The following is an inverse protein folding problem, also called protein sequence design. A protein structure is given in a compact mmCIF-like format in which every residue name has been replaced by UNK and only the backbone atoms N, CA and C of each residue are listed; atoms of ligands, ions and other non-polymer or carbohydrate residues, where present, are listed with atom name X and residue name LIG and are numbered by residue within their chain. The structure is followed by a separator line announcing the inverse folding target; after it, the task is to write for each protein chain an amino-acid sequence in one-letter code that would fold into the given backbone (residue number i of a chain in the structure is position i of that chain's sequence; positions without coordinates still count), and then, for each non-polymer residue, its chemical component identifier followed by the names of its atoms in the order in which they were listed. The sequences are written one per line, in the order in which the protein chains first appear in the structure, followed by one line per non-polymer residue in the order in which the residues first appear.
data_IF_289762914480
#
_entry.id   IF_289762914480
#
_cell.length_a   1.000
_cell.length_b   1.000
_cell.length_c   1.000
_cell.angle_alpha   90.00
_cell.angle_beta   90.00
_cell.angle_gamma   90.00
#
_symmetry.space_group_name_H-M   'P 1'
#
loop_
_entity.id
_entity.type
_entity.pdbx_description
1 polymer ?
#
# COMPACT_ATOMS: atom_id res chain seq x y z
N UNK A 1 -39.50 19.35 -18.17
CA UNK A 1 -40.05 19.24 -16.88
C UNK A 1 -39.67 20.85 -16.42
N UNK A 2 -40.13 21.52 -16.94
CA UNK A 2 -39.16 22.96 -16.34
C UNK A 2 -39.89 23.50 -14.84
N UNK A 3 -38.97 23.40 -14.12
CA UNK A 3 -39.22 23.61 -12.88
C UNK A 3 -39.46 24.82 -12.38
N UNK A 4 -40.15 25.30 -12.26
CA UNK A 4 -41.03 26.98 -11.13
C UNK A 4 -39.99 27.03 -10.33
N UNK A 5 -40.09 28.73 -10.63
CA UNK A 5 -39.56 29.49 -9.23
C UNK A 5 -39.97 29.23 -7.60
N UNK A 6 -41.04 28.52 -7.54
CA UNK A 6 -41.76 28.28 -6.50
C UNK A 6 -41.31 27.29 -5.96
N UNK A 7 -41.11 26.07 -6.74
CA UNK A 7 -40.43 25.10 -5.91
C UNK A 7 -38.75 24.77 -5.84
N UNK A 8 -37.90 26.19 -7.04
CA UNK A 8 -37.13 26.01 -6.20
C UNK A 8 -36.92 27.35 -5.06
N UNK A 9 -37.67 27.81 -4.20
CA UNK A 9 -37.86 28.64 -3.14
C UNK A 9 -37.64 27.72 -2.14
N UNK A 10 -38.58 26.56 -2.36
CA UNK A 10 -38.73 25.46 -1.38
C UNK A 10 -37.46 24.52 -0.92
N UNK A 11 -36.96 24.15 -1.99
CA UNK A 11 -35.44 22.97 -1.76
C UNK A 11 -34.71 24.28 -1.14
N UNK A 12 -34.50 25.68 -0.95
CA UNK A 12 -33.27 26.21 -0.59
C UNK A 12 -34.07 26.21 1.23
N UNK A 13 -35.29 26.95 1.43
CA UNK A 13 -35.59 26.32 2.65
C UNK A 13 -35.31 24.89 3.81
N UNK A 14 -35.29 24.32 2.61
CA UNK A 14 -34.87 22.84 3.54
C UNK A 14 -33.12 22.46 3.64
N UNK A 15 -32.40 23.45 3.29
CA UNK A 15 -30.78 23.57 3.98
C UNK A 15 -30.30 24.37 4.61
N UNK A 16 -31.42 25.52 5.00
CA UNK A 16 -31.10 26.33 6.01
C UNK A 16 -31.54 25.55 7.46
N UNK A 17 -32.34 24.89 7.05
CA UNK A 17 -32.94 23.82 8.45
C UNK A 17 -31.62 22.32 8.96
N UNK A 18 -30.61 22.47 7.72
CA UNK A 18 -29.56 21.43 8.01
C UNK A 18 -28.55 22.13 8.35
N UNK A 19 -28.41 23.02 8.29
CA UNK A 19 -27.06 24.28 8.26
C UNK A 19 -27.40 24.32 10.01
N UNK A 20 -28.27 24.11 10.73
CA UNK A 20 -28.17 24.38 12.52
C UNK A 20 -28.29 22.78 13.20
N UNK A 21 -28.45 22.23 12.35
CA UNK A 21 -28.07 20.54 12.44
C UNK A 21 -26.79 19.99 12.44
N UNK A 22 -25.84 20.98 11.60
CA UNK A 22 -24.87 20.50 11.69
C UNK A 22 -23.89 21.56 12.60
N UNK A 23 -24.19 22.32 13.10
CA UNK A 23 -22.95 23.32 14.20
C UNK A 23 -23.76 22.68 15.67
N UNK A 24 -24.53 21.94 15.95
CA UNK A 24 -24.96 21.17 17.34
C UNK A 24 -23.80 20.26 17.32
N UNK A 25 -23.09 19.49 16.19
CA UNK A 25 -22.32 18.41 16.13
C UNK A 25 -21.47 18.20 16.23
N UNK A 26 -20.91 19.59 15.45
CA UNK A 26 -19.54 20.09 16.03
C UNK A 26 -19.09 20.48 17.30
N UNK A 27 -19.71 21.10 18.65
CA UNK A 27 -19.00 21.48 19.38
C UNK A 27 -18.94 19.73 20.45
N UNK A 28 -19.75 18.81 19.79
CA UNK A 28 -19.85 17.63 20.90
C UNK A 28 -18.87 16.85 20.41
N UNK A 29 -18.33 16.74 19.43
CA UNK A 29 -17.09 16.22 18.81
C UNK A 29 -15.48 16.93 19.48
N UNK A 30 -15.62 18.01 20.09
CA UNK A 30 -13.95 18.97 20.89
C UNK A 30 -13.67 18.33 22.17
N UNK A 31 -14.45 17.62 22.39
CA UNK A 31 -14.44 17.38 24.04
C UNK A 31 -13.82 16.44 24.43
N UNK A 32 -13.48 15.56 23.48
CA UNK A 32 -12.25 14.70 24.39
C UNK A 32 -10.80 15.23 24.45
N UNK A 33 -9.82 14.40 25.55
CA UNK A 33 -8.42 14.98 26.15
C UNK A 33 -7.82 13.92 25.17
N UNK A 34 -6.85 14.63 23.70
CA UNK A 34 -6.45 14.13 22.90
C UNK A 34 -4.95 13.83 23.36
N UNK A 35 -3.65 12.96 23.83
CA UNK A 35 -2.44 12.96 24.09
C UNK A 35 -1.66 13.72 23.30
N UNK A 36 -0.98 14.13 23.62
CA UNK A 36 -0.31 15.47 22.68
C UNK A 36 0.65 14.33 21.89
N UNK A 37 0.68 13.64 21.68
CA UNK A 37 1.64 12.58 20.46
C UNK A 37 0.15 12.45 19.73
N UNK A 38 -1.07 12.54 20.17
CA UNK A 38 -2.05 12.20 19.27
C UNK A 38 -2.34 13.61 18.40
N UNK A 39 -2.40 14.70 19.31
CA UNK A 39 -2.25 15.76 18.41
C UNK A 39 -1.54 16.19 17.10
N UNK A 40 0.31 15.77 17.87
CA UNK A 40 1.00 15.92 16.69
C UNK A 40 0.85 15.22 15.70
N UNK A 41 0.35 13.81 15.44
CA UNK A 41 0.39 13.04 14.15
C UNK A 41 -1.04 12.91 13.75
N UNK A 42 -2.08 13.51 14.58
CA UNK A 42 -2.75 13.51 13.78
C UNK A 42 -4.07 12.42 14.12
N UNK A 43 -5.15 12.55 15.06
CA UNK A 43 -6.18 11.52 15.63
C UNK A 43 -7.24 11.41 14.74
N UNK A 44 -7.27 10.50 13.86
CA UNK A 44 -8.70 10.23 13.00
C UNK A 44 -9.73 10.51 13.40
N UNK A 45 -10.66 11.41 13.24
CA UNK A 45 -12.34 11.68 13.67
C UNK A 45 -12.79 10.32 12.75
N UNK A 46 -13.71 9.62 13.11
CA UNK A 46 -14.58 8.32 13.01
C UNK A 46 -16.01 9.00 13.07
N UNK A 47 -16.78 9.26 12.32
CA UNK A 47 -18.05 9.92 12.13
C UNK A 47 -19.00 8.93 12.70
N UNK A 48 -19.62 9.18 13.46
CA UNK A 48 -20.82 8.41 13.93
C UNK A 48 -21.33 7.55 12.67
N UNK A 49 -21.16 6.01 12.77
CA UNK A 49 -21.53 4.92 12.01
C UNK A 49 -20.45 4.54 11.37
N UNK A 50 -19.26 4.95 11.07
CA UNK A 50 -18.31 5.06 10.31
C UNK A 50 -17.60 3.30 10.58
N UNK A 51 -17.18 2.82 10.30
CA UNK A 51 -16.69 1.54 9.53
C UNK A 51 -15.21 1.33 9.80
N UNK A 52 -14.58 0.24 10.84
CA UNK A 52 -13.02 0.64 10.84
C UNK A 52 -12.51 0.13 9.57
N UNK A 53 -11.92 0.77 8.71
CA UNK A 53 -11.42 0.28 7.78
C UNK A 53 -10.07 -1.06 7.58
N UNK A 54 -10.01 -2.23 7.45
CA UNK A 54 -8.80 -3.07 8.19
C UNK A 54 -8.47 -3.94 6.53
N UNK A 55 -9.23 -3.52 5.76
CA UNK A 55 -9.51 -4.17 4.17
C UNK A 55 -8.22 -3.66 3.25
N UNK A 56 -7.56 -2.35 3.20
CA UNK A 56 -6.85 -2.24 2.58
C UNK A 56 -5.16 -1.78 2.72
N UNK A 57 -4.75 -2.12 3.39
CA UNK A 57 -3.51 -2.16 4.49
C UNK A 57 -2.89 -0.42 4.60
N UNK A 58 -4.14 0.64 4.87
CA UNK A 58 -4.17 1.55 5.25
C UNK A 58 -3.08 2.35 6.55
N UNK A 59 -2.43 3.35 6.45
CA UNK A 59 -2.21 3.48 7.26
C UNK A 59 -3.24 4.19 9.04
N UNK A 60 -3.81 3.90 10.05
CA UNK A 60 -4.84 4.41 10.68
C UNK A 60 -4.43 5.83 11.01
N UNK A 61 -3.36 6.14 11.08
CA UNK A 61 -2.75 7.69 11.93
C UNK A 61 -3.05 8.31 10.91
N UNK A 62 -3.15 8.54 9.38
CA UNK A 62 -3.06 9.12 8.19
C UNK A 62 -1.51 10.24 7.85
N UNK A 63 -1.47 11.15 7.37
CA UNK A 63 -0.22 11.80 7.73
C UNK A 63 -0.04 12.81 8.60
N UNK A 64 1.10 13.11 8.65
CA UNK A 64 1.63 13.56 9.24
C UNK A 64 1.44 14.77 9.85
N UNK A 65 1.69 15.68 10.76
CA UNK A 65 1.03 17.42 10.85
C UNK A 65 1.89 18.04 9.84
N UNK A 66 3.25 17.16 9.60
CA UNK A 66 4.52 18.32 8.77
C UNK A 66 3.50 18.12 7.34
N UNK A 67 3.30 17.18 6.94
CA UNK A 67 2.40 17.04 5.00
C UNK A 67 1.01 17.49 5.04
N UNK A 68 0.54 17.83 6.36
CA UNK A 68 -1.01 18.12 6.03
C UNK A 68 -0.23 19.93 6.03
N UNK A 69 0.52 20.96 6.40
CA UNK A 69 0.53 21.83 6.43
C UNK A 69 1.44 22.17 4.93
N UNK A 70 1.96 21.30 5.01
CA UNK A 70 2.97 21.43 3.39
C UNK A 70 1.70 20.95 2.14
N UNK A 71 0.66 20.05 2.34
CA UNK A 71 -0.60 20.32 1.55
C UNK A 71 -1.22 21.69 1.48
N UNK A 72 -1.51 22.31 2.61
CA UNK A 72 -2.26 23.73 2.48
C UNK A 72 -1.36 24.84 1.91
N UNK A 73 -0.42 24.99 2.55
CA UNK A 73 0.76 25.77 1.57
C UNK A 73 0.76 25.72 -0.24
N UNK A 74 0.65 24.27 -0.99
CA UNK A 74 0.58 24.49 -1.94
C UNK A 74 -1.06 24.76 -2.82
N UNK A 75 -2.27 24.83 -1.82
CA UNK A 75 -2.99 24.90 -2.57
C UNK A 75 -3.16 26.26 -3.06
N UNK A 76 -2.75 27.16 -3.15
CA UNK A 76 -2.50 28.55 -3.82
C UNK A 76 -1.96 28.43 -5.54
N UNK A 77 -0.99 27.18 -5.76
CA UNK A 77 -0.17 27.21 -6.83
C UNK A 77 -1.05 26.14 -7.37
N UNK A 78 -2.44 25.43 -7.04
CA UNK A 78 -2.94 24.16 -7.66
C UNK A 78 -3.78 23.85 -9.42
N UNK A 79 -2.97 25.59 -9.59
CA UNK A 79 -3.50 26.27 -10.86
C UNK A 79 -2.52 26.17 -12.00
N UNK A 80 -1.74 25.60 -11.23
CA UNK A 80 -0.41 25.19 -12.52
C UNK A 80 -0.23 23.66 -12.52
N UNK A 81 0.56 23.42 -13.44
CA UNK A 81 1.26 22.47 -13.20
C UNK A 81 2.61 22.41 -12.61
N UNK A 82 2.81 21.31 -12.14
CA UNK A 82 3.92 21.21 -10.73
C UNK A 82 4.66 20.44 -11.49
N UNK A 83 5.61 21.12 -12.89
CA UNK A 83 6.95 20.38 -13.73
C UNK A 83 7.88 20.55 -12.81
N UNK A 84 8.06 21.25 -12.61
CA UNK A 84 9.31 21.80 -11.47
C UNK A 84 9.69 21.32 -10.19
N UNK A 85 8.50 20.74 -9.92
CA UNK A 85 8.05 20.06 -8.58
C UNK A 85 8.26 18.90 -8.62
N UNK A 86 7.92 18.14 -9.77
CA UNK A 86 7.85 16.90 -9.72
C UNK A 86 9.49 16.45 -10.23
N UNK A 87 10.30 17.32 -10.92
CA UNK A 87 11.93 17.24 -11.06
C UNK A 87 12.51 17.43 -9.40
N UNK A 88 12.28 18.28 -8.61
CA UNK A 88 12.65 18.24 -7.02
C UNK A 88 12.23 17.04 -6.20
N UNK A 89 11.12 16.79 -6.83
CA UNK A 89 10.56 15.17 -6.17
C UNK A 89 11.69 13.91 -7.05
N UNK A 90 11.68 14.18 -7.71
CA UNK A 90 12.39 12.74 -8.48
C UNK A 90 13.86 12.97 -7.90
N UNK A 91 14.65 14.24 -7.59
CA UNK A 91 15.67 14.41 -7.41
C UNK A 91 15.99 14.56 -5.63
N UNK A 92 15.11 14.79 -4.74
CA UNK A 92 14.80 14.27 -3.51
C UNK A 92 15.03 12.75 -3.72
N UNK A 93 14.37 11.90 -4.07
CA UNK A 93 14.16 10.52 -4.16
C UNK A 93 15.30 9.95 -4.49
N UNK A 94 16.14 10.73 -5.61
CA UNK A 94 17.57 10.16 -6.20
C UNK A 94 18.34 10.13 -4.75
N UNK A 95 18.57 11.21 -4.24
CA UNK A 95 19.78 11.54 -3.38
C UNK A 95 19.38 10.68 -2.25
N UNK A 96 18.07 10.45 -1.78
CA UNK A 96 17.66 9.20 -0.57
C UNK A 96 18.14 8.37 -1.22
N UNK A 97 17.85 7.86 -2.19
CA UNK A 97 18.29 5.93 -2.60
C UNK A 97 19.60 6.30 -3.43
N UNK A 98 20.47 7.31 -3.48
CA UNK A 98 21.66 7.30 -3.92
C UNK A 98 22.12 7.10 -5.20
N UNK A 99 21.13 7.65 -6.14
CA UNK A 99 20.53 7.05 -7.48
C UNK A 99 20.95 8.10 -8.34
N UNK A 100 21.05 8.65 -9.76
CA UNK A 100 20.96 9.71 -10.37
C UNK A 100 19.29 9.68 -10.72
N UNK A 101 18.95 11.09 -10.46
CA UNK A 101 17.13 11.38 -10.97
C UNK A 101 16.42 11.01 -11.92
N UNK A 102 17.58 10.79 -13.49
CA UNK A 102 17.45 9.65 -14.54
C UNK A 102 16.68 8.21 -14.22
N UNK A 103 17.14 7.32 -13.04
CA UNK A 103 17.11 6.26 -12.34
C UNK A 103 15.91 6.29 -11.47
N UNK A 104 14.87 7.22 -11.58
CA UNK A 104 13.56 7.51 -10.94
C UNK A 104 12.39 8.11 -11.61
N UNK A 105 11.59 6.99 -11.53
CA UNK A 105 10.39 7.35 -12.10
C UNK A 105 9.04 7.69 -10.93
N UNK A 106 8.29 9.36 -11.12
CA UNK A 106 7.15 9.33 -9.80
C UNK A 106 5.91 8.89 -10.61
N UNK A 107 5.09 8.25 -10.40
CA UNK A 107 3.68 8.18 -10.92
C UNK A 107 2.55 8.05 -9.64
N UNK A 108 0.91 8.11 -10.48
CA UNK A 108 0.19 7.93 -9.82
C UNK A 108 -0.58 7.02 -8.50
N UNK A 109 0.60 6.83 -7.25
CA UNK A 109 1.02 5.50 -7.26
C UNK A 109 1.45 4.44 -7.20
N UNK A 110 2.18 3.68 -6.32
CA UNK A 110 2.94 2.16 -6.98
C UNK A 110 1.66 1.38 -7.84
N UNK A 111 0.88 1.64 -7.71
CA UNK A 111 -0.48 0.62 -8.32
C UNK A 111 -0.20 1.12 -9.83
N UNK A 112 -0.41 2.64 -10.57
CA UNK A 112 -0.60 2.82 -11.79
C UNK A 112 1.09 2.02 -12.72
N UNK A 113 2.28 2.59 -11.80
CA UNK A 113 3.74 2.14 -12.20
C UNK A 113 3.22 0.91 -12.44
N UNK A 114 2.43 -0.37 -11.71
CA UNK A 114 2.22 -2.06 -12.35
C UNK A 114 1.60 -2.23 -12.98
N UNK A 115 0.65 -1.13 -13.33
CA UNK A 115 -0.20 -1.07 -14.30
C UNK A 115 0.78 -1.03 -16.20
N UNK A 116 1.52 -0.24 -15.79
CA UNK A 116 2.49 0.58 -16.69
C UNK A 116 3.42 -0.57 -16.94
N UNK A 117 4.00 -1.04 -16.19
CA UNK A 117 5.08 -2.37 -16.25
C UNK A 117 4.38 -3.41 -16.84
N UNK A 118 2.95 -3.73 -16.07
CA UNK A 118 2.33 -4.82 -16.67
C UNK A 118 1.90 -4.51 -18.09
N UNK A 119 1.79 -3.51 -18.68
CA UNK A 119 1.31 -3.28 -20.14
C UNK A 119 2.52 -3.49 -20.64
N UNK A 120 4.05 -2.59 -20.36
CA UNK A 120 5.15 -2.79 -21.12
C UNK A 120 5.95 -3.91 -21.53
N UNK A 121 5.58 -5.01 -20.60
CA UNK A 121 6.36 -6.31 -20.94
C UNK A 121 5.24 -7.56 -21.18
N UNK A 122 4.35 -6.89 -20.53
CA UNK A 122 2.85 -8.06 -21.23
C UNK A 122 2.39 -7.70 -23.32
N UNK A 123 2.65 -6.86 -23.62
CA UNK A 123 2.07 -6.54 -25.03
C UNK A 123 2.85 -7.31 -26.21
N UNK A 124 3.81 -8.07 -25.77
CA UNK A 124 4.47 -8.99 -27.12
C UNK A 124 4.46 -10.15 -26.41
N UNK A 125 3.65 -10.50 -25.31
CA UNK A 125 3.30 -11.73 -24.93
C UNK A 125 4.44 -12.16 -24.24
N UNK A 126 4.51 -13.43 -24.16
CA UNK A 126 5.28 -14.26 -23.10
C UNK A 126 5.35 -14.69 -21.80
N UNK A 127 5.68 -14.40 -20.94
CA UNK A 127 5.63 -15.24 -19.42
C UNK A 127 6.05 -13.95 -18.31
N UNK A 128 5.23 -13.57 -17.51
CA UNK A 128 5.58 -13.32 -16.12
C UNK A 128 5.35 -14.20 -15.16
N UNK A 129 6.22 -14.08 -14.08
CA UNK A 129 7.00 -15.13 -12.70
C UNK A 129 6.41 -14.84 -12.19
N UNK A 130 5.54 -14.96 -11.00
CA UNK A 130 5.67 -14.65 -9.82
C UNK A 130 5.61 -15.89 -8.69
N UNK A 131 5.04 -15.49 -7.42
CA UNK A 131 5.06 -15.76 -6.37
C UNK A 131 3.39 -15.85 -6.64
N UNK A 132 2.38 -16.99 -5.56
CA UNK A 132 1.08 -17.15 -5.64
C UNK A 132 0.78 -17.65 -3.87
N UNK A 133 -0.37 -16.76 -2.96
CA UNK A 133 -0.65 -15.75 -3.72
C UNK A 133 0.26 -14.59 -3.51
N UNK A 134 0.46 -13.29 -4.09
CA UNK A 134 1.10 -12.46 -4.39
C UNK A 134 -0.06 -11.03 -4.87
N UNK A 135 0.48 -9.67 -5.19
CA UNK A 135 -0.27 -8.53 -4.97
C UNK A 135 -0.04 -8.62 -6.57
N UNK A 136 -1.47 -8.92 -7.19
CA UNK A 136 -1.54 -9.74 -8.44
C UNK A 136 -1.35 -8.56 -9.52
N UNK A 137 -1.72 -7.25 -9.01
CA UNK A 137 -2.36 -5.85 -10.30
C UNK A 137 -1.18 -5.67 -12.05
N UNK A 138 -0.07 -6.13 -11.36
CA UNK A 138 0.98 -6.34 -12.82
C UNK A 138 0.63 -6.96 -13.37
N UNK A 139 0.72 -8.45 -12.52
CA UNK A 139 0.06 -9.45 -13.90
C UNK A 139 -0.80 -10.03 -14.96
N UNK A 140 -2.22 -9.01 -13.95
CA UNK A 140 -3.47 -8.78 -14.38
C UNK A 140 -3.32 -7.97 -15.53
N UNK A 141 -2.47 -6.98 -15.13
CA UNK A 141 -1.84 -6.00 -16.46
C UNK A 141 -1.58 -6.99 -17.57
N UNK A 142 -0.29 -7.45 -17.67
CA UNK A 142 0.45 -8.22 -18.21
C UNK A 142 -0.62 -9.30 -18.97
N UNK A 143 -1.57 -9.81 -18.46
CA UNK A 143 -2.41 -10.75 -19.42
C UNK A 143 -3.30 -10.41 -20.02
N UNK A 144 -3.99 -9.17 -19.83
CA UNK A 144 -4.32 -8.61 -20.61
C UNK A 144 -4.08 -7.57 -22.05
N UNK A 145 -2.54 -7.52 -21.79
CA UNK A 145 -1.42 -7.57 -23.18
C UNK A 145 -1.14 -8.68 -23.37
N UNK A 146 -1.25 -10.01 -23.41
CA UNK A 146 -1.49 -11.35 -24.19
C UNK A 146 -0.02 -11.81 -23.68
N UNK A 147 0.66 -11.88 -22.29
CA UNK A 147 1.38 -12.31 -21.31
C UNK A 147 0.44 -13.67 -20.63
N UNK A 148 1.22 -14.97 -20.37
CA UNK A 148 1.03 -15.58 -19.02
C UNK A 148 1.36 -15.26 -17.86
N UNK A 149 0.49 -15.48 -17.01
CA UNK A 149 1.37 -15.45 -15.49
C UNK A 149 1.36 -16.73 -14.90
N UNK A 150 2.63 -17.56 -15.16
CA UNK A 150 3.21 -18.27 -13.75
C UNK A 150 3.25 -18.20 -12.54
N UNK A 151 2.26 -18.88 -11.84
CA UNK A 151 1.94 -18.78 -10.74
C UNK A 151 2.72 -20.08 -10.11
N UNK A 152 3.55 -19.38 -9.06
CA UNK A 152 4.85 -20.12 -7.96
C UNK A 152 4.27 -20.34 -6.87
N UNK A 153 3.68 -21.24 -6.16
CA UNK A 153 2.82 -21.53 -4.94
C UNK A 153 3.80 -20.95 -3.46
N UNK A 154 3.95 -20.54 -3.24
CA UNK A 154 4.46 -19.98 -1.79
C UNK A 154 4.80 -21.43 -0.71
N UNK A 155 6.07 -21.58 -0.29
CA UNK A 155 6.59 -22.67 0.59
C UNK A 155 5.21 -22.27 1.79
N UNK A 156 5.66 -23.82 3.03
CA UNK A 156 4.56 -23.80 3.63
C UNK A 156 4.87 -23.06 4.92
N UNK A 157 6.11 -21.93 4.85
CA UNK A 157 6.27 -20.61 5.89
C UNK A 157 5.55 -20.03 5.31
N UNK A 158 4.67 -19.69 4.56
CA UNK A 158 4.09 -18.73 3.56
C UNK A 158 5.29 -17.56 2.70
N UNK A 159 6.75 -18.07 2.65
CA UNK A 159 7.36 -17.35 2.17
C UNK A 159 7.49 -17.52 0.43
N UNK A 160 7.97 -16.71 -0.71
CA UNK A 160 8.54 -16.88 -1.67
C UNK A 160 9.00 -17.85 -2.04
N UNK A 161 9.34 -18.95 -2.67
CA UNK A 161 10.12 -20.27 -2.79
C UNK A 161 11.30 -19.63 -4.17
N UNK A 162 12.00 -19.17 -3.69
CA UNK A 162 12.89 -18.61 -5.00
C UNK A 162 13.99 -19.66 -5.46
N UNK A 163 13.85 -21.27 -5.12
CA UNK A 163 14.08 -22.43 -6.30
C UNK A 163 13.14 -22.32 -7.19
N UNK A 164 12.33 -22.56 -6.57
CA UNK A 164 10.59 -22.87 -7.40
C UNK A 164 10.31 -21.84 -8.81
N UNK A 165 10.60 -20.48 -8.26
CA UNK A 165 10.67 -19.29 -9.51
C UNK A 165 11.51 -19.72 -10.27
N UNK A 166 13.04 -19.66 -9.53
CA UNK A 166 14.03 -20.07 -10.89
C UNK A 166 13.82 -21.27 -11.70
N UNK A 167 13.40 -22.16 -11.44
CA UNK A 167 12.88 -23.53 -12.06
C UNK A 167 11.56 -23.30 -13.34
N UNK A 168 10.93 -22.41 -12.92
CA UNK A 168 9.67 -21.48 -14.01
C UNK A 168 10.66 -20.98 -14.55
N UNK A 169 11.54 -20.45 -14.74
CA UNK A 169 12.05 -19.52 -15.98
C UNK A 169 12.08 -20.23 -17.50
N UNK A 170 11.46 -19.51 -18.24
CA UNK A 170 11.51 -20.42 -19.60
C UNK A 170 12.20 -19.01 -20.76
N UNK A 171 12.72 -19.50 -22.03
CA UNK A 171 13.10 -18.85 -22.74
C UNK A 171 12.28 -17.49 -23.15
N UNK A 172 10.59 -17.32 -22.98
CA UNK A 172 9.75 -16.43 -23.29
C UNK A 172 9.20 -15.91 -22.32
N UNK A 173 10.16 -15.95 -20.72
CA UNK A 173 10.38 -15.31 -19.48
C UNK A 173 10.22 -14.06 -20.11
N UNK A 174 9.30 -12.87 -19.60
CA UNK A 174 10.00 -11.27 -19.74
C UNK A 174 10.52 -10.65 -18.85
N UNK A 175 9.39 -11.01 -17.68
CA UNK A 175 9.58 -10.45 -15.93
C UNK A 175 9.52 -11.51 -14.99
N UNK A 176 10.46 -11.09 -14.11
CA UNK A 176 9.73 -11.49 -12.66
C UNK A 176 9.23 -10.72 -11.89
N UNK A 177 8.28 -11.22 -11.20
CA UNK A 177 7.67 -10.24 -10.07
C UNK A 177 7.94 -10.66 -8.58
N UNK A 178 8.45 -10.12 -8.11
CA UNK A 178 8.96 -10.03 -6.25
C UNK A 178 7.93 -9.11 -5.56
N UNK A 179 7.17 -9.29 -4.53
CA UNK A 179 6.66 -8.87 -3.58
C UNK A 179 7.41 -9.10 -1.84
N UNK A 180 8.37 -8.21 -1.29
CA UNK A 180 9.01 -8.28 -0.58
C UNK A 180 9.05 -7.15 0.44
N UNK A 181 8.50 -7.07 1.65
CA UNK A 181 7.60 -8.34 2.38
C UNK A 181 6.37 -8.49 1.76
N UNK A 182 5.94 -9.73 1.55
CA UNK A 182 4.53 -9.95 0.42
C UNK A 182 3.36 -10.03 1.01
N UNK A 183 2.77 -9.41 0.17
CA UNK A 183 1.11 -9.27 0.30
C UNK A 183 0.13 -10.17 -0.70
N UNK A 184 -0.66 -11.33 0.26
CA UNK A 184 -1.53 -11.22 1.21
C UNK A 184 -0.48 -11.82 2.60
N UNK A 185 0.77 -12.24 2.48
CA UNK A 185 1.13 -13.31 3.30
C UNK A 185 1.74 -12.51 4.77
N UNK A 186 2.82 -11.39 4.50
CA UNK A 186 2.96 -10.61 5.35
C UNK A 186 4.49 -11.04 5.21
N UNK A 187 4.86 -12.33 4.89
CA UNK A 187 6.55 -12.81 5.52
C UNK A 187 7.48 -11.92 4.74
N UNK A 188 8.44 -11.98 5.26
CA UNK A 188 9.77 -11.24 4.76
C UNK A 188 10.99 -12.61 4.83
N UNK A 189 11.37 -13.22 3.72
CA UNK A 189 12.70 -14.02 3.26
C UNK A 189 13.47 -13.12 3.56
N UNK A 190 14.32 -13.57 3.81
CA UNK A 190 15.93 -13.34 4.36
C UNK A 190 16.61 -12.51 3.14
N UNK A 191 17.25 -10.96 3.44
CA UNK A 191 16.69 -10.22 2.60
C UNK A 191 18.62 -10.23 1.90
N UNK A 192 18.99 -11.51 2.28
CA UNK A 192 20.55 -11.87 1.80
C UNK A 192 19.85 -12.63 0.51
N UNK A 193 19.10 -14.01 0.84
CA UNK A 193 18.43 -14.70 -0.23
C UNK A 193 17.74 -14.07 -1.39
N UNK A 194 16.49 -12.62 -1.30
CA UNK A 194 16.07 -12.44 -2.23
C UNK A 194 17.27 -11.42 -3.29
N UNK A 195 18.23 -11.11 -2.69
CA UNK A 195 19.63 -10.17 -3.21
C UNK A 195 19.92 -11.17 -3.97
N UNK A 196 20.59 -12.30 -3.28
CA UNK A 196 21.37 -13.20 -4.32
C UNK A 196 20.51 -13.99 -5.40
N UNK A 197 18.97 -14.16 -4.91
CA UNK A 197 18.44 -14.45 -6.33
C UNK A 197 18.60 -13.54 -7.23
N UNK A 198 18.22 -11.94 -6.96
CA UNK A 198 18.31 -10.90 -8.04
C UNK A 198 18.95 -11.02 -8.62
N UNK A 199 20.27 -10.75 -8.04
CA UNK A 199 21.47 -10.75 -8.68
C UNK A 199 21.83 -11.81 -9.56
N UNK A 200 21.82 -13.11 -9.60
CA UNK A 200 22.04 -13.51 -10.31
C UNK A 200 20.67 -13.95 -11.65
N UNK A 201 19.32 -14.00 -11.35
CA UNK A 201 18.06 -14.19 -12.44
C UNK A 201 17.88 -12.46 -13.35
N UNK A 202 18.74 -11.40 -13.15
CA UNK A 202 18.59 -10.07 -13.20
C UNK A 202 19.54 -10.64 -14.59
N UNK A 203 20.57 -11.04 -14.57
CA UNK A 203 21.34 -11.35 -15.52
C UNK A 203 20.98 -12.05 -17.20
N UNK A 204 19.47 -12.55 -16.58
CA UNK A 204 18.59 -13.22 -17.99
C UNK A 204 17.76 -12.53 -18.37
N UNK A 205 17.01 -12.26 -16.82
CA UNK A 205 15.09 -11.48 -16.91
C UNK A 205 14.91 -10.45 -16.14
N UNK A 206 14.58 -9.24 -16.65
CA UNK A 206 14.26 -8.09 -15.40
C UNK A 206 13.73 -8.57 -14.44
N UNK A 207 13.74 -8.22 -13.26
CA UNK A 207 12.86 -8.30 -12.17
C UNK A 207 12.21 -7.23 -11.40
N UNK A 208 11.01 -7.06 -10.99
CA UNK A 208 10.71 -6.21 -10.32
C UNK A 208 10.33 -6.59 -8.62
N UNK A 209 10.80 -5.51 -8.03
CA UNK A 209 10.65 -5.92 -6.93
C UNK A 209 9.84 -4.31 -6.25
N UNK A 210 8.73 -5.40 -5.56
CA UNK A 210 8.02 -4.36 -4.99
C UNK A 210 8.19 -4.17 -3.47
N UNK A 211 8.38 -3.23 -2.88
CA UNK A 211 9.26 -3.00 -1.61
C UNK A 211 8.22 -2.04 -0.66
N UNK A 212 6.47 -2.27 -1.16
CA UNK A 212 5.45 -1.04 -0.44
C UNK A 212 5.53 -1.53 1.19
N UNK A 213 6.38 -2.25 1.19
CA UNK A 213 6.27 -2.68 2.98
C UNK A 213 7.29 -2.58 3.60
N UNK A 214 8.60 -2.35 3.07
CA UNK A 214 10.02 -1.88 3.37
C UNK A 214 10.11 -1.05 4.90
N UNK A 215 9.57 0.19 4.78
CA UNK A 215 9.74 1.28 5.34
C UNK A 215 9.41 0.67 7.02
N UNK A 216 8.30 -0.42 7.03
CA UNK A 216 7.83 -1.36 8.50
C UNK A 216 8.50 -2.19 8.96
N UNK A 217 10.19 -2.51 8.18
CA UNK A 217 10.78 -3.03 8.98
C UNK A 217 11.90 -2.39 9.94
N UNK A 218 12.19 -2.54 10.48
CA UNK A 218 13.29 -2.19 11.65
C UNK A 218 14.69 -2.20 10.48
N UNK A 219 15.20 -0.50 10.72
CA UNK A 219 16.30 -0.31 9.79
C UNK A 219 17.23 -1.41 9.44
N UNK A 220 17.63 -2.15 10.13
CA UNK A 220 18.34 -3.43 9.88
C UNK A 220 17.95 -4.11 9.15
N UNK A 221 17.03 -4.34 9.38
CA UNK A 221 16.39 -5.51 8.20
C UNK A 221 15.74 -4.63 6.61
N UNK A 222 16.13 -3.78 6.79
CA UNK A 222 15.05 -2.66 5.59
C UNK A 222 17.14 -3.15 4.60
N UNK A 223 17.02 -4.26 4.03
CA UNK A 223 17.65 -4.66 2.71
C UNK A 223 17.07 -4.55 1.37
N UNK A 224 17.11 -3.36 0.68
CA UNK A 224 17.00 -3.09 -0.72
C UNK A 224 17.16 -3.39 -1.48
N UNK A 225 16.71 -3.35 -2.74
CA UNK A 225 17.05 -4.21 -4.30
C UNK A 225 17.80 -2.99 -5.09
N UNK A 226 17.54 -1.69 -4.47
CA UNK A 226 18.60 -0.62 -5.02
C UNK A 226 19.48 -0.74 -5.34
N UNK A 227 20.51 -1.60 -4.34
CA UNK A 227 21.63 -1.40 -4.76
C UNK A 227 22.37 -2.76 -6.18
N UNK A 228 21.30 -3.40 -6.28
CA UNK A 228 21.03 -4.21 -7.67
C UNK A 228 21.05 -2.89 -8.42
N UNK A 229 20.22 -2.41 -8.53
CA UNK A 229 19.75 -1.08 -9.66
C UNK A 229 21.05 -0.35 -9.79
N UNK A 230 21.94 0.23 -8.77
CA UNK A 230 23.11 0.82 -8.76
C UNK A 230 24.36 0.49 -9.49
N UNK A 231 24.18 -1.10 -9.39
CA UNK A 231 25.02 -2.16 -9.87
C UNK A 231 24.73 -1.95 -11.52
N UNK A 232 23.97 -1.08 -12.00
CA UNK A 232 23.38 -1.46 -13.51
C UNK A 232 22.74 -2.39 -13.85
N UNK A 233 21.81 -3.33 -13.05
CA UNK A 233 21.73 -4.84 -13.38
C UNK A 233 19.87 -4.57 -13.60
N UNK A 234 18.81 -5.54 -14.52
CA UNK A 234 18.09 -5.42 -14.62
C UNK A 234 17.05 -5.69 -13.34
N UNK A 235 16.97 -4.62 -12.77
CA UNK A 235 16.12 -4.77 -11.08
C UNK A 235 15.61 -3.42 -11.52
N UNK A 236 14.09 -3.51 -11.11
CA UNK A 236 13.31 -2.51 -10.74
C UNK A 236 12.19 -2.38 -9.76
N UNK A 237 12.70 -1.46 -8.95
CA UNK A 237 12.31 -1.43 -6.89
C UNK A 237 11.13 -0.24 -7.01
N UNK A 238 10.15 -0.83 -6.43
CA UNK A 238 9.06 0.03 -6.57
C UNK A 238 8.47 0.40 -5.21
N UNK A 239 8.30 1.55 -4.93
CA UNK A 239 8.14 2.15 -3.54
C UNK A 239 6.62 2.95 -3.87
N UNK A 240 6.10 3.04 -2.78
CA UNK A 240 4.77 3.95 -2.48
C UNK A 240 4.83 4.41 -1.35
N UNK A 241 4.49 5.99 -1.08
CA UNK A 241 3.73 6.89 -0.33
C UNK A 241 1.77 6.28 0.08
N UNK A 242 1.25 5.18 0.20
CA UNK A 242 0.01 4.99 0.32
C UNK A 242 0.26 4.34 2.23
N UNK A 243 1.29 3.72 2.17
CA UNK A 243 1.40 2.73 3.39
C UNK A 243 1.83 3.40 4.61
N UNK A 244 3.62 3.30 4.92
CA UNK A 244 3.60 4.02 6.48
C UNK A 244 3.48 5.63 6.41
N UNK A 245 3.63 6.31 5.51
CA UNK A 245 3.33 7.78 5.05
C UNK A 245 2.18 8.17 5.09
N UNK A 246 0.79 7.18 5.29
CA UNK A 246 -0.24 8.00 5.46
C UNK A 246 -0.97 8.12 4.11
N UNK A 247 -0.32 8.14 2.98
CA UNK A 247 -0.90 8.97 1.75
C UNK A 247 -1.64 8.30 0.88
N UNK A 248 -2.55 7.26 1.17
CA UNK A 248 -2.86 5.96 0.43
C UNK A 248 -3.99 6.97 -0.98
N UNK A 249 -4.50 8.15 -0.29
CA UNK A 249 -5.77 8.93 -1.02
C UNK A 249 -4.52 9.60 -2.11
N UNK A 250 -3.41 10.37 -1.68
CA UNK A 250 -2.64 11.04 -2.61
C UNK A 250 -1.99 10.39 -3.82
N UNK A 251 -2.47 9.36 -3.83
CA UNK A 251 -1.66 8.88 -5.05
C UNK A 251 -0.64 8.96 -5.24
N UNK A 252 0.20 8.98 -4.68
CA UNK A 252 1.92 8.91 -5.20
C UNK A 252 2.83 7.45 -4.61
N UNK A 253 4.01 7.17 -6.44
CA UNK A 253 4.83 5.99 -5.83
C UNK A 253 5.77 6.42 -6.46
N UNK A 254 6.73 5.57 -6.21
CA UNK A 254 8.09 5.50 -7.47
C UNK A 254 8.62 4.27 -8.07
N UNK A 255 9.56 4.19 -8.23
CA UNK A 255 10.43 2.98 -9.26
C UNK A 255 11.46 3.76 -9.10
N UNK A 256 12.56 3.06 -9.10
CA UNK A 256 14.25 3.19 -9.34
C UNK A 256 14.73 1.78 -10.08
N UNK A 257 14.68 2.09 -11.23
CA UNK A 257 15.50 1.20 -12.19
C UNK A 257 16.18 1.97 -13.14
N UNK A 258 17.27 1.11 -14.09
CA UNK A 258 18.08 1.79 -14.82
C UNK A 258 17.91 2.72 -16.07
N UNK A 259 17.92 3.69 -16.74
CA UNK A 259 16.90 4.42 -17.36
C UNK A 259 16.25 3.55 -18.53
N UNK A 260 16.93 2.72 -19.22
CA UNK A 260 16.58 2.33 -20.23
C UNK A 260 15.22 1.16 -19.70
N UNK A 261 14.92 0.75 -18.45
CA UNK A 261 13.87 0.22 -18.22
C UNK A 261 12.70 1.02 -17.48
N UNK A 262 12.97 2.64 -17.49
CA UNK A 262 12.45 3.54 -16.91
C UNK A 262 11.19 4.16 -18.64
N UNK A 263 13.06 3.98 -19.19
CA UNK A 263 11.75 4.47 -21.00
C UNK A 263 10.97 3.32 -21.39
N UNK A 264 11.20 2.11 -21.17
CA UNK A 264 10.46 1.19 -21.22
C UNK A 264 8.91 1.18 -20.90
N UNK A 265 8.78 1.18 -19.81
CA UNK A 265 7.85 1.57 -18.78
C UNK A 265 6.91 2.77 -19.00
N UNK A 266 7.64 3.93 -19.19
CA UNK A 266 6.97 5.36 -19.64
C UNK A 266 6.15 5.68 -20.83
N UNK A 267 6.86 4.31 -21.73
CA UNK A 267 6.04 4.49 -22.84
C UNK A 267 4.58 4.48 -22.57
N UNK A 268 3.85 4.24 -21.96
CA UNK A 268 2.52 3.98 -21.13
C UNK A 268 1.97 4.58 -20.15
N UNK A 269 3.04 6.20 -19.78
CA UNK A 269 2.50 6.95 -18.50
C UNK A 269 2.31 7.91 -19.38
N UNK A 270 1.55 8.56 -18.30
CA UNK A 270 1.30 10.42 -18.27
C UNK A 270 2.03 11.36 -18.14
N UNK A 271 2.45 12.31 -18.97
CA UNK A 271 2.79 13.37 -18.61
C UNK A 271 3.49 14.27 -17.98
N UNK A 272 2.10 14.08 -16.71
CA UNK A 272 2.11 14.54 -15.61
C UNK A 272 0.78 13.71 -14.42
N UNK A 273 1.42 12.60 -14.00
CA UNK A 273 0.80 11.60 -13.26
C UNK A 273 -0.02 11.81 -12.03
N UNK A 274 1.05 12.93 -11.13
CA UNK A 274 0.58 13.17 -9.92
C UNK A 274 0.59 14.76 -9.89
N UNK A 275 -0.88 15.01 -9.04
CA UNK A 275 -1.17 16.33 -8.28
C UNK A 275 0.17 17.44 -7.83
N UNK A 276 0.08 18.57 -7.93
CA UNK A 276 0.65 19.18 -7.30
C UNK A 276 0.75 19.11 -5.59
N UNK A 277 -0.49 18.94 -5.11
CA UNK A 277 -0.74 18.41 -3.44
C UNK A 277 -0.14 17.34 -3.26
N UNK A 278 0.05 16.52 -4.46
CA UNK A 278 0.61 14.66 -3.85
C UNK A 278 1.97 15.00 -3.82
N UNK A 279 2.66 15.94 -4.66
CA UNK A 279 4.23 16.08 -5.07
C UNK A 279 4.36 16.65 -3.50
N UNK A 280 3.45 18.09 -3.43
CA UNK A 280 4.46 18.51 -1.49
C UNK A 280 3.96 17.46 -0.94
N UNK A 281 2.77 16.96 -0.80
CA UNK A 281 2.54 15.90 0.53
C UNK A 281 3.93 14.95 0.25
N UNK A 282 4.21 14.48 -0.69
CA UNK A 282 5.39 13.43 -0.77
C UNK A 282 6.66 13.83 -0.47
N UNK A 283 7.31 15.00 -0.40
CA UNK A 283 7.91 16.14 -0.42
C UNK A 283 8.45 16.00 0.98
N UNK A 284 7.03 16.42 1.72
CA UNK A 284 7.50 16.32 3.39
C UNK A 284 7.20 15.17 3.84
N UNK A 285 6.84 14.31 3.48
CA UNK A 285 6.70 12.58 3.85
C UNK A 285 8.13 12.61 3.98
N UNK A 286 9.07 12.22 2.69
CA UNK A 286 10.54 11.43 2.80
C UNK A 286 11.53 12.07 3.67
N UNK A 287 11.19 13.23 4.36
CA UNK A 287 11.87 13.85 5.74
C UNK A 287 11.11 13.58 7.10
N UNK A 288 10.05 12.79 7.05
CA UNK A 288 9.47 12.54 8.21
C UNK A 288 9.58 11.69 9.33
N UNK A 289 11.12 11.17 9.66
CA UNK A 289 11.43 9.98 9.97
C UNK A 289 10.74 9.87 12.07
N UNK A 290 10.49 10.67 12.17
CA UNK A 290 9.85 11.13 13.60
C UNK A 290 8.28 10.72 13.43
N UNK A 291 7.58 10.80 12.47
CA UNK A 291 6.47 9.99 11.84
C UNK A 291 6.33 8.60 11.79
N UNK A 292 7.52 7.93 10.49
CA UNK A 292 7.78 7.09 10.48
C UNK A 292 8.25 6.03 11.61
N UNK A 293 8.92 6.56 12.49
CA UNK A 293 9.70 5.56 13.72
C UNK A 293 8.04 5.44 14.70
N UNK A 294 7.19 6.61 14.84
CA UNK A 294 5.70 6.28 15.54
C UNK A 294 4.89 5.52 14.73
N UNK A 295 4.82 5.72 13.60
CA UNK A 295 3.91 4.81 12.76
C UNK A 295 4.38 3.07 12.99
N UNK A 296 5.92 3.10 12.93
CA UNK A 296 6.40 1.48 13.30
C UNK A 296 6.32 0.75 14.84
N UNK A 297 6.06 1.66 15.58
CA UNK A 297 6.15 1.24 16.89
C UNK A 297 4.62 0.99 17.22
N UNK A 298 3.22 2.15 16.70
CA UNK A 298 2.30 1.65 17.05
C UNK A 298 1.69 0.42 15.98
N UNK A 299 2.24 0.29 15.17
CA UNK A 299 2.07 -0.73 14.60
C UNK A 299 2.31 -1.74 15.03
N UNK A 300 3.27 -1.92 15.74
CA UNK A 300 4.09 -3.21 16.17
C UNK A 300 3.18 -4.04 17.53
N UNK A 301 2.69 -2.73 18.27
CA UNK A 301 1.72 -2.73 19.02
C UNK A 301 0.62 -3.19 18.83
N UNK A 302 0.02 -2.62 18.06
CA UNK A 302 -1.80 -2.82 17.48
C UNK A 302 -1.54 -4.29 16.97
N UNK A 303 -0.46 -5.07 16.41
CA UNK A 303 0.23 -5.95 15.42
C UNK A 303 -0.13 -6.98 16.55
N UNK A 304 0.62 -6.89 17.77
CA UNK A 304 0.41 -7.72 18.49
C UNK A 304 -0.71 -8.26 19.48
N UNK A 305 -1.32 -7.36 19.46
CA UNK A 305 -3.00 -7.64 20.08
C UNK A 305 -3.62 -8.94 19.88
N UNK A 306 -3.36 -9.12 17.71
CA UNK A 306 -4.39 -9.92 16.89
C UNK A 306 -3.39 -10.97 16.99
N UNK A 307 -1.83 -10.81 17.02
CA UNK A 307 -1.26 -12.23 16.72
C UNK A 307 -1.22 -13.03 18.23
N UNK A 308 -1.19 -12.07 19.41
CA UNK A 308 -1.41 -12.97 20.50
C UNK A 308 -2.61 -13.24 20.36
N UNK A 309 -3.83 -12.95 20.04
CA UNK A 309 -5.59 -13.70 20.09
C UNK A 309 -5.56 -14.80 18.51
N UNK A 310 -4.73 -15.23 17.84
CA UNK A 310 -4.62 -15.79 16.96
C UNK A 310 -3.94 -17.32 17.65
N UNK A 311 -2.45 -16.68 18.24
CA UNK A 311 -1.51 -17.83 19.43
C UNK A 311 -3.20 -18.23 20.39
N UNK A 312 -3.56 -17.69 21.29
CA UNK A 312 -4.47 -18.16 21.91
C UNK A 312 -5.58 -19.33 21.39
N UNK A 313 -5.71 -18.62 20.05
CA UNK A 313 -7.07 -19.70 19.08
C UNK A 313 -6.15 -21.02 18.79
N UNK A 314 -4.80 -21.00 18.81
CA UNK A 314 -4.13 -21.68 17.56
C UNK A 314 -4.32 -21.63 16.41
N UNK A 315 -4.58 -20.79 16.05
CA UNK A 315 -4.95 -20.11 14.15
C UNK A 315 -3.21 -19.82 13.72
N UNK A 316 -3.10 -20.61 12.94
CA UNK A 316 -1.30 -20.32 12.28
C UNK A 316 -2.00 -19.13 11.06
N UNK A 317 -0.19 -18.36 11.69
CA UNK A 317 -0.41 -17.14 10.30
C UNK A 317 1.28 -17.08 10.11
N UNK A 318 1.31 -16.35 8.64
CA UNK A 318 2.70 -16.10 8.58
C UNK A 318 3.20 -14.86 9.62
N UNK A 319 4.69 -15.03 9.75
CA UNK A 319 5.71 -14.46 10.37
C UNK A 319 5.60 -12.95 9.80
N UNK A 320 4.61 -12.14 10.03
CA UNK A 320 4.39 -10.76 9.34
C UNK A 320 5.12 -9.52 10.12
N UNK A 321 5.83 -8.72 9.64
CA UNK A 321 6.13 -7.32 9.43
C UNK A 321 5.87 -6.13 9.08
N UNK A 322 4.26 -6.80 8.53
CA UNK A 322 3.74 -5.41 7.52
C UNK A 322 2.78 -4.91 8.68
N UNK A 323 2.08 -4.35 8.05
CA UNK A 323 0.67 -3.35 8.67
C UNK A 323 -0.37 -4.18 8.15
N UNK A 324 -0.30 -5.58 8.18
CA UNK A 324 -1.54 -6.77 8.00
C UNK A 324 -0.91 -7.86 8.30
N UNK A 325 -2.36 -8.96 8.78
CA UNK A 325 -1.89 -10.29 9.37
C UNK A 325 -2.63 -11.16 8.26
N UNK A 326 -1.96 -12.52 7.74
CA UNK A 326 -2.47 -13.28 7.13
C UNK A 326 -2.70 -14.33 7.50
N UNK A 327 -4.06 -15.28 7.52
CA UNK A 327 -4.54 -16.29 8.45
C UNK A 327 -5.54 -17.17 7.64
N UNK A 328 -5.29 -19.17 8.43
CA UNK A 328 -6.98 -19.30 7.34
C UNK A 328 -8.29 -19.06 8.01
N UNK A 329 -8.67 -18.86 7.36
CA UNK A 329 -10.26 -18.67 8.19
C UNK A 329 -10.67 -19.98 8.51
N UNK A 330 -11.21 -19.73 9.84
CA UNK A 330 -11.53 -20.52 11.11
C UNK A 330 -13.19 -21.06 10.28
N UNK A 331 -14.16 -19.97 9.59
CA UNK A 331 -15.22 -20.55 9.78
C UNK A 331 -15.67 -20.20 8.10
N UNK A 332 -16.50 -20.32 7.31
CA UNK A 332 -16.79 -19.74 5.95
C UNK A 332 -17.07 -17.95 6.09
N UNK A 333 -15.95 -17.86 5.12
CA UNK A 333 -15.06 -16.38 4.58
C UNK A 333 -16.24 -15.29 4.64
N UNK A 334 -17.22 -15.82 3.68
CA UNK A 334 -18.70 -14.72 3.81
C UNK A 334 -19.35 -14.71 4.85
N UNK A 335 -19.78 -15.44 5.31
CA UNK A 335 -19.98 -15.22 6.82
C UNK A 335 -19.56 -14.63 7.62
N UNK A 336 -18.34 -14.97 7.50
CA UNK A 336 -17.19 -14.15 8.53
C UNK A 336 -17.42 -12.52 7.99
N UNK A 337 -17.31 -12.28 6.79
CA UNK A 337 -17.20 -10.62 6.32
C UNK A 337 -18.00 -10.32 6.28
N UNK A 338 -19.83 -10.82 6.39
CA UNK A 338 -20.86 -10.24 6.67
C UNK A 338 -21.12 -9.73 8.12
N UNK A 339 -20.66 -10.84 8.83
CA UNK A 339 -21.00 -10.73 10.34
C UNK A 339 -19.94 -9.66 10.77
N UNK A 340 -18.65 -9.14 10.38
CA UNK A 340 -17.72 -8.22 10.75
C UNK A 340 -18.00 -7.07 10.48
N UNK A 341 -18.50 -6.85 9.17
CA UNK A 341 -18.71 -6.17 8.97
C UNK A 341 -20.58 -5.49 9.53
N UNK A 342 -21.18 -6.37 10.15
CA UNK A 342 -22.39 -5.82 10.66
C UNK A 342 -21.63 -5.29 12.68
N UNK A 343 -20.66 -5.96 12.59
CA UNK A 343 -19.96 -5.37 13.65
C UNK A 343 -19.36 -4.40 13.79
N UNK A 344 -19.37 -3.59 12.43
CA UNK A 344 -18.68 -2.39 12.19
C UNK A 344 -17.06 -2.56 11.44
N UNK A 345 -16.73 -3.68 11.36
CA UNK A 345 -15.43 -3.85 11.01
C UNK A 345 -15.14 -4.39 9.72
N UNK A 346 -14.37 -3.74 8.42
CA UNK A 346 -13.80 -4.28 7.18
C UNK A 346 -12.63 -4.67 6.79
N UNK A 347 -12.90 -6.34 6.21
CA UNK A 347 -12.05 -7.44 6.77
C UNK A 347 -11.73 -7.54 4.56
N UNK A 348 -10.66 -8.49 4.49
CA UNK A 348 -10.73 -9.16 3.35
C UNK A 348 -10.35 -10.68 3.69
N UNK A 349 -11.01 -11.41 2.71
CA UNK A 349 -11.00 -12.44 2.58
C UNK A 349 -9.93 -13.02 0.96
N UNK A 350 -9.33 -14.11 0.99
CA UNK A 350 -8.64 -14.61 0.06
C UNK A 350 -8.89 -15.80 -0.60
N UNK A 351 -8.98 -16.69 -1.29
CA UNK A 351 -8.51 -18.19 -1.55
C UNK A 351 -7.19 -18.40 -1.74
N UNK A 352 -6.56 -19.38 -0.89
CA UNK A 352 -5.24 -20.00 -1.61
C UNK A 352 -5.42 -21.59 -0.62
N UNK A 353 -4.94 -22.17 -1.77
CA UNK A 353 -4.61 -23.61 -1.44
C UNK A 353 -6.13 -24.12 -1.38
N UNK A 354 -7.17 -24.03 -1.98
CA UNK A 354 -8.83 -24.51 -1.62
C UNK A 354 -9.21 -24.56 -0.36
N UNK A 355 -8.86 -23.35 0.12
CA UNK A 355 -9.42 -22.88 1.35
C UNK A 355 -9.46 -21.38 1.45
N UNK A 356 -10.12 -20.88 2.36
CA UNK A 356 -10.38 -19.11 2.75
C UNK A 356 -9.44 -18.47 3.28
N UNK A 357 -8.53 -17.69 3.31
CA UNK A 357 -8.08 -17.09 4.38
C UNK A 357 -8.05 -15.27 4.63
N UNK A 358 -8.14 -14.81 5.99
CA UNK A 358 -8.39 -13.68 6.49
C UNK A 358 -7.20 -13.25 6.08
N UNK A 359 -6.95 -12.02 5.54
CA UNK A 359 -6.35 -10.45 5.71
C UNK A 359 -6.78 -9.62 6.33
N UNK A 360 -6.28 -9.33 7.49
CA UNK A 360 -6.81 -7.80 8.30
C UNK A 360 -5.65 -7.10 8.52
N UNK A 361 -5.52 -5.74 8.54
CA UNK A 361 -4.80 -4.31 8.15
C UNK A 361 -5.05 -3.97 9.56
N UNK A 362 -3.80 -3.57 10.04
CA UNK A 362 -3.62 -3.47 11.57
C UNK A 362 -4.02 -2.21 11.69
N UNK A 363 -5.02 -1.63 12.10
CA UNK A 363 -5.56 -0.58 12.75
C UNK A 363 -4.70 0.20 14.14
N UNK A 364 -5.45 1.40 14.60
CA UNK A 364 -5.42 1.70 15.91
C UNK A 364 -5.08 1.18 17.07
N UNK A 365 -4.34 0.63 18.32
CA UNK A 365 -4.38 -0.10 19.63
C UNK A 365 -6.21 0.09 19.90
N UNK A 366 -6.97 0.58 19.84
CA UNK A 366 -7.82 0.67 19.71
C UNK A 366 -9.42 -0.23 19.00
N UNK A 367 -8.60 0.15 17.78
CA UNK A 367 -9.52 -0.42 16.55
C UNK A 367 -9.05 -2.07 16.58
N UNK A 368 -8.15 -2.33 16.85
CA UNK A 368 -7.13 -3.49 17.01
C UNK A 368 -8.19 -4.44 18.28
N UNK A 369 -7.91 -4.22 19.78
CA UNK A 369 -8.56 -4.57 20.64
C UNK A 369 -10.48 -4.86 20.33
N UNK A 370 -10.65 -3.47 19.51
CA UNK A 370 -12.56 -3.61 19.48
C UNK A 370 -12.82 -5.06 18.04
N UNK A 371 -11.75 -5.17 17.49
CA UNK A 371 -11.61 -5.97 16.31
C UNK A 371 -11.65 -7.52 16.55
N UNK A 372 -10.76 -7.72 17.61
CA UNK A 372 -10.66 -8.94 18.49
C UNK A 372 -11.67 -9.73 18.67
N UNK A 373 -12.02 -8.48 19.61
CA UNK A 373 -13.63 -8.92 20.74
C UNK A 373 -14.48 -9.49 19.61
N UNK A 374 -14.78 -8.43 18.54
CA UNK A 374 -15.48 -9.23 17.73
C UNK A 374 -15.54 -9.80 16.72
N UNK A 375 -14.24 -10.40 16.34
CA UNK A 375 -13.77 -11.39 15.66
C UNK A 375 -14.34 -12.74 16.62
N UNK A 376 -13.95 -12.37 18.16
CA UNK A 376 -13.45 -13.96 18.72
C UNK A 376 -15.34 -14.34 18.92
N UNK A 377 -16.09 -13.17 19.12
CA UNK A 377 -17.97 -13.63 18.85
C UNK A 377 -18.56 -14.38 17.70
N UNK A 378 -17.98 -14.47 16.63
CA UNK A 378 -18.05 -14.43 15.18
C UNK A 378 -17.66 -15.70 15.10
N UNK A 379 -16.66 -16.06 15.59
CA UNK A 379 -15.59 -17.39 14.90
C UNK A 379 -16.38 -18.70 15.94
N UNK A 380 -16.95 -17.74 17.47
CA UNK A 380 -16.91 -18.78 18.45
C UNK A 380 -18.40 -19.38 18.00
#
# INVERSE_FOLDING_TARGET
MKLNRRDWLKSTLSFTVGATLTTSISESLIAAPVSSAEVAFGKRILLPGAKVKLNSNENPYGPSQKVKDAIVQILSEVNRYPIDEMEQLKALIAAREGVLPDFVHVGAGSGDILCETGAAFGLEGGRVISAFPTFSLLMNYAEIFKATWDKVNLNDKLEHDYDAIASAIKSDTKLIFICNPNNPSGTLVDPQKVKAFCEDVSKKVPVYCDEAYIEFLEPSQQVSMVELVKKNMDVIVSRTFSKIYGLAGMRVGYIIAKPELIRRITTFSHDIPVSHTAIAAAKAALGDEPFMKFTRSKNSEARAVLTQFLNKKKINYGNTLTNFVFFPAPKDGKLILTKMEEKGFLMRIWDYKQSEWCRVSIGTLEEMKGFVKAFDEVIS
#
